data_IF_530899603381
#
_entry.id   IF_530899603381
#
_cell.length_a   1.000
_cell.length_b   1.000
_cell.length_c   1.000
_cell.angle_alpha   90.00
_cell.angle_beta   90.00
_cell.angle_gamma   90.00
#
_symmetry.space_group_name_H-M   'P 1'
#
loop_
_entity.id
_entity.type
_entity.pdbx_description
1 polymer ?
#
# COMPACT_ATOMS: atom_id res chain seq x y z
N UNK A 1 -51.72 2.73 86.24
CA UNK A 1 -53.48 3.22 85.26
C UNK A 1 -53.22 3.71 84.49
N UNK A 2 -52.76 3.32 83.03
CA UNK A 2 -54.03 3.02 82.60
C UNK A 2 -54.54 4.52 81.33
N UNK A 3 -54.09 4.57 79.85
CA UNK A 3 -55.24 4.61 79.14
C UNK A 3 -54.17 4.49 77.79
N UNK A 4 -54.66 3.45 77.22
CA UNK A 4 -55.20 3.09 75.42
C UNK A 4 -55.53 4.14 75.02
N UNK A 5 -54.55 4.69 73.83
CA UNK A 5 -55.29 4.39 72.17
C UNK A 5 -56.65 4.59 72.20
N UNK A 6 -57.32 5.05 71.25
CA UNK A 6 -56.93 4.93 69.62
C UNK A 6 -57.44 5.69 68.58
N UNK A 7 -56.51 5.67 67.51
CA UNK A 7 -57.24 5.61 66.27
C UNK A 7 -57.72 7.00 65.39
N UNK A 8 -57.14 7.36 64.22
CA UNK A 8 -57.00 7.04 62.44
C UNK A 8 -56.27 7.92 62.12
N UNK A 9 -55.82 6.91 61.03
CA UNK A 9 -54.89 7.28 59.41
C UNK A 9 -55.45 8.60 59.06
N UNK A 10 -54.30 9.05 58.53
CA UNK A 10 -54.08 9.23 57.25
C UNK A 10 -52.63 9.18 56.48
N UNK A 11 -52.33 7.94 56.06
CA UNK A 11 -51.15 7.70 54.98
C UNK A 11 -50.66 9.06 54.02
N UNK A 12 -49.67 9.45 54.12
CA UNK A 12 -49.12 10.62 52.95
C UNK A 12 -47.32 9.77 52.88
N UNK A 13 -47.00 9.12 51.99
CA UNK A 13 -45.94 8.67 51.56
C UNK A 13 -45.63 10.06 50.13
N UNK A 14 -44.48 10.88 50.76
CA UNK A 14 -43.50 10.16 49.63
C UNK A 14 -42.26 11.40 50.37
N UNK A 15 -40.96 11.01 49.43
CA UNK A 15 -39.75 10.90 49.73
C UNK A 15 -38.86 11.97 49.62
N UNK A 16 -38.02 12.58 50.28
CA UNK A 16 -36.82 13.90 50.29
C UNK A 16 -35.92 12.92 51.31
N UNK A 17 -35.52 12.00 50.65
CA UNK A 17 -33.82 11.36 51.23
C UNK A 17 -33.09 12.54 50.73
N UNK A 18 -32.12 12.86 51.46
CA UNK A 18 -30.83 14.02 51.29
C UNK A 18 -29.99 13.07 51.27
N UNK A 19 -30.00 13.31 49.72
CA UNK A 19 -28.71 12.40 48.77
C UNK A 19 -27.42 14.02 49.01
N UNK A 20 -26.53 13.94 49.37
CA UNK A 20 -25.07 14.31 49.21
C UNK A 20 -24.74 14.23 47.66
N UNK A 21 -24.27 15.39 47.25
CA UNK A 21 -24.46 15.87 45.85
C UNK A 21 -22.92 15.10 45.59
N UNK A 22 -23.05 13.57 45.16
CA UNK A 22 -21.55 13.82 44.27
C UNK A 22 -20.93 14.17 43.25
N UNK A 23 -19.95 15.03 43.16
CA UNK A 23 -18.98 15.81 42.26
C UNK A 23 -18.88 15.23 41.27
N UNK A 24 -19.61 15.59 39.81
CA UNK A 24 -19.95 14.83 38.91
C UNK A 24 -18.16 14.50 38.57
N UNK A 25 -17.77 13.59 38.03
CA UNK A 25 -16.65 13.04 37.43
C UNK A 25 -16.39 13.37 35.84
N UNK A 26 -17.20 14.35 35.34
CA UNK A 26 -16.59 14.66 33.47
C UNK A 26 -15.57 15.72 33.48
N UNK A 27 -14.82 14.58 33.35
CA UNK A 27 -13.77 15.34 32.50
C UNK A 27 -13.99 15.72 31.10
N UNK A 28 -14.10 16.90 31.16
CA UNK A 28 -14.05 17.97 30.06
C UNK A 28 -13.36 17.68 28.96
N UNK A 29 -13.23 17.00 27.70
CA UNK A 29 -13.52 16.33 26.69
C UNK A 29 -11.67 17.26 26.69
N UNK A 30 -10.46 17.43 27.16
CA UNK A 30 -9.55 18.04 27.01
C UNK A 30 -9.13 18.07 25.16
N UNK A 31 -9.19 19.49 24.71
CA UNK A 31 -9.31 19.08 23.37
C UNK A 31 -7.98 18.45 22.84
N UNK A 32 -8.12 17.85 21.85
CA UNK A 32 -6.87 16.49 22.16
C UNK A 32 -5.25 17.14 21.90
N UNK A 33 -4.83 17.42 23.37
CA UNK A 33 -3.76 18.31 23.54
C UNK A 33 -2.12 17.17 21.82
N UNK A 34 -1.77 18.35 21.35
CA UNK A 34 -0.64 17.24 19.96
C UNK A 34 0.11 16.11 20.26
N UNK A 35 -0.61 15.18 20.48
CA UNK A 35 0.24 13.89 20.77
C UNK A 35 2.04 13.79 20.42
N UNK A 36 2.79 13.73 21.62
CA UNK A 36 4.47 14.21 20.56
C UNK A 36 4.56 13.34 19.72
N UNK A 37 5.44 13.90 18.57
CA UNK A 37 5.48 13.57 17.57
C UNK A 37 7.21 13.26 17.17
N UNK A 38 8.13 12.42 16.85
CA UNK A 38 9.03 12.16 16.90
C UNK A 38 9.21 11.74 15.32
N UNK A 39 10.48 13.07 15.04
CA UNK A 39 10.86 13.08 13.65
C UNK A 39 11.87 12.13 12.97
N UNK A 40 11.71 11.63 12.01
CA UNK A 40 12.51 10.31 11.44
C UNK A 40 13.90 10.01 12.07
N UNK A 41 14.74 11.36 11.96
CA UNK A 41 16.24 10.86 12.32
C UNK A 41 16.46 10.90 13.87
N UNK A 42 15.52 11.28 14.62
CA UNK A 42 15.35 10.95 15.67
C UNK A 42 15.03 9.44 16.25
N UNK A 43 14.32 8.75 15.44
CA UNK A 43 13.57 7.19 15.49
C UNK A 43 14.91 6.37 14.73
N UNK A 44 15.70 7.11 14.12
CA UNK A 44 16.74 6.66 13.23
C UNK A 44 18.23 6.06 14.21
N UNK A 45 17.96 7.78 14.69
CA UNK A 45 19.17 7.49 16.06
C UNK A 45 19.13 6.60 17.44
N UNK A 46 18.02 6.70 17.72
CA UNK A 46 17.22 5.99 18.92
C UNK A 46 17.46 4.37 18.63
N UNK A 47 16.89 3.81 17.81
CA UNK A 47 17.24 2.39 17.22
C UNK A 47 18.34 1.74 16.71
N UNK A 48 19.51 2.64 16.50
CA UNK A 48 21.12 2.62 15.99
C UNK A 48 21.47 2.26 17.72
N UNK A 49 21.14 3.29 19.13
CA UNK A 49 21.95 3.50 19.96
C UNK A 49 21.06 2.20 21.24
N UNK A 50 19.79 1.82 20.72
CA UNK A 50 19.34 0.61 21.20
C UNK A 50 19.81 -0.94 20.56
N UNK A 51 20.30 -0.75 19.32
CA UNK A 51 20.51 -1.86 19.02
C UNK A 51 22.37 -2.13 18.93
N UNK A 52 23.09 -0.92 19.10
CA UNK A 52 24.27 -0.75 19.87
C UNK A 52 24.54 -1.57 21.26
N UNK A 53 23.47 -1.15 21.70
CA UNK A 53 23.42 -1.82 23.65
C UNK A 53 23.41 -3.33 23.64
N UNK A 54 24.49 -3.95 24.27
CA UNK A 54 24.36 -5.36 24.32
C UNK A 54 23.23 -6.20 25.11
N UNK A 55 23.63 -5.04 26.77
CA UNK A 55 22.89 -5.31 28.09
C UNK A 55 21.29 -4.88 28.03
N UNK A 56 20.59 -5.78 28.54
CA UNK A 56 18.93 -5.04 29.08
C UNK A 56 19.06 -4.14 29.43
N UNK A 57 19.85 -3.54 30.58
CA UNK A 57 20.12 -2.96 31.33
C UNK A 57 20.11 -1.75 31.41
N UNK A 58 21.31 -1.52 30.75
CA UNK A 58 21.76 -0.51 29.40
C UNK A 58 20.74 0.11 28.20
N UNK A 59 20.07 -0.87 27.67
CA UNK A 59 18.76 -0.58 26.64
C UNK A 59 17.39 0.40 27.86
N UNK A 60 17.15 -0.39 28.76
CA UNK A 60 16.25 0.66 30.11
C UNK A 60 16.61 1.34 30.45
N UNK A 61 18.10 2.02 30.61
CA UNK A 61 18.50 3.07 30.70
C UNK A 61 18.63 4.08 29.79
N UNK A 62 18.81 3.62 28.75
CA UNK A 62 18.96 4.79 27.11
C UNK A 62 17.20 5.42 27.22
N UNK A 63 16.22 4.37 27.79
CA UNK A 63 14.55 4.26 27.19
C UNK A 63 14.34 5.70 28.64
N UNK A 64 14.82 5.43 29.55
CA UNK A 64 14.69 6.23 30.87
C UNK A 64 14.95 7.58 30.90
N UNK A 65 16.25 7.89 30.06
CA UNK A 65 16.67 8.88 29.99
C UNK A 65 16.09 9.54 28.61
N UNK A 66 15.58 9.15 27.46
CA UNK A 66 14.88 9.46 26.59
C UNK A 66 13.53 9.80 26.72
N UNK A 67 12.66 9.10 28.07
CA UNK A 67 11.66 9.35 28.18
C UNK A 67 10.83 7.90 27.10
N UNK A 68 10.77 7.10 26.46
CA UNK A 68 10.45 5.78 25.91
C UNK A 68 10.10 5.13 26.75
N UNK A 69 9.23 4.27 26.17
CA UNK A 69 8.85 2.76 26.64
C UNK A 69 9.05 2.09 25.43
N UNK A 70 9.15 0.51 26.31
CA UNK A 70 9.49 -0.87 25.09
C UNK A 70 9.09 -0.61 23.93
N UNK A 71 7.01 -0.47 23.76
CA UNK A 71 6.40 -0.56 23.15
C UNK A 71 6.96 0.33 21.50
N UNK A 72 7.46 1.39 22.47
CA UNK A 72 7.58 2.37 20.78
C UNK A 72 8.90 1.93 20.02
N UNK A 73 9.47 1.39 20.92
CA UNK A 73 11.08 0.80 20.07
C UNK A 73 10.40 0.07 19.32
N UNK A 74 9.33 -1.24 19.60
CA UNK A 74 9.08 -2.39 18.92
C UNK A 74 8.32 -1.60 17.81
N UNK A 75 7.79 -0.53 17.93
CA UNK A 75 6.58 -0.20 17.11
C UNK A 75 7.82 0.35 15.78
N UNK A 76 8.88 0.96 16.29
CA UNK A 76 9.82 1.92 15.23
C UNK A 76 10.48 1.03 14.52
N UNK A 77 11.33 -0.04 15.18
CA UNK A 77 11.67 -1.65 14.63
C UNK A 77 10.77 -2.14 13.53
N UNK A 78 9.78 -2.26 14.02
CA UNK A 78 8.41 -3.03 12.18
C UNK A 78 8.41 -1.49 11.32
N UNK A 79 8.21 -0.72 11.91
CA UNK A 79 8.81 0.75 11.04
C UNK A 79 9.85 0.58 10.11
N UNK A 80 11.27 0.29 10.28
CA UNK A 80 12.18 0.02 9.80
C UNK A 80 12.02 -0.80 9.19
N UNK A 81 11.64 -2.08 9.70
CA UNK A 81 11.53 -3.28 8.58
C UNK A 81 10.75 -2.81 7.07
N UNK A 82 9.29 -2.53 7.63
CA UNK A 82 8.02 -2.11 6.44
C UNK A 82 9.06 -1.01 5.85
N UNK A 83 10.05 -0.17 5.87
CA UNK A 83 10.33 0.74 5.07
C UNK A 83 9.90 2.18 5.48
N UNK A 84 9.22 2.65 6.10
CA UNK A 84 8.43 3.27 6.96
C UNK A 84 9.59 4.52 7.20
N UNK A 85 10.34 3.72 7.93
CA UNK A 85 11.32 4.63 8.64
C UNK A 85 12.87 4.47 7.45
N UNK A 86 13.20 5.51 7.48
CA UNK A 86 14.87 6.39 6.56
C UNK A 86 14.83 5.92 5.28
N UNK A 87 13.83 5.70 4.24
CA UNK A 87 13.47 5.34 2.95
C UNK A 87 12.90 3.77 2.19
N UNK A 88 12.33 4.52 0.96
CA UNK A 88 11.66 3.78 0.39
C UNK A 88 11.10 2.52 0.71
N UNK A 89 9.77 2.68 1.11
CA UNK A 89 8.32 2.01 1.45
C UNK A 89 9.06 1.17 0.58
N UNK A 90 8.55 -0.23 0.65
CA UNK A 90 8.40 -2.01 -0.25
C UNK A 90 7.04 -1.85 -0.18
N UNK A 91 6.46 -0.72 -0.99
CA UNK A 91 5.49 -0.76 -1.91
C UNK A 91 5.07 -1.88 -2.66
N UNK A 92 3.58 -2.24 -2.24
CA UNK A 92 2.99 -3.54 -3.18
C UNK A 92 3.16 -2.66 -5.14
N UNK A 93 3.28 -1.59 -4.67
CA UNK A 93 3.61 -0.25 -6.01
C UNK A 93 5.10 -1.22 -6.85
N UNK A 94 6.16 -1.25 -5.50
CA UNK A 94 7.00 -2.33 -6.28
C UNK A 94 7.16 -3.36 -7.23
N UNK A 95 6.42 -4.23 -6.98
CA UNK A 95 5.66 -5.57 -7.96
C UNK A 95 4.83 -5.10 -8.80
N UNK A 96 3.97 -4.36 -8.62
CA UNK A 96 3.47 -3.87 -9.69
C UNK A 96 3.74 -2.92 -10.63
N UNK A 97 5.06 -2.04 -10.16
CA UNK A 97 6.17 -1.21 -10.91
C UNK A 97 7.24 -2.42 -11.84
N UNK A 98 8.02 -3.21 -11.51
CA UNK A 98 8.27 -4.16 -11.96
C UNK A 98 7.30 -5.17 -12.96
N UNK A 99 5.97 -5.52 -12.63
CA UNK A 99 5.26 -6.15 -13.83
C UNK A 99 4.94 -5.23 -14.56
N UNK A 100 4.15 -3.88 -14.26
CA UNK A 100 4.52 -2.92 -15.46
C UNK A 100 5.64 -2.91 -16.21
N UNK A 101 6.51 -3.01 -15.82
CA UNK A 101 7.76 -2.60 -17.06
C UNK A 101 8.48 -3.90 -17.80
N UNK A 102 7.69 -4.89 -17.04
CA UNK A 102 8.08 -6.08 -18.13
C UNK A 102 7.05 -5.97 -19.23
N UNK A 103 5.97 -5.84 -18.86
CA UNK A 103 4.39 -5.51 -19.71
C UNK A 103 5.06 -4.15 -21.15
N UNK A 104 5.55 -3.70 -20.34
CA UNK A 104 5.86 -2.50 -21.69
C UNK A 104 6.92 -2.29 -21.96
N UNK A 105 8.17 -3.50 -21.65
CA UNK A 105 8.94 -3.97 -22.37
C UNK A 105 8.40 -4.84 -23.70
N UNK A 106 7.70 -5.98 -22.99
CA UNK A 106 6.79 -6.85 -23.76
C UNK A 106 6.30 -6.45 -25.29
N UNK A 107 5.46 -5.08 -25.01
CA UNK A 107 4.61 -4.46 -25.84
C UNK A 107 5.15 -3.68 -27.11
N UNK A 108 6.26 -3.35 -26.62
CA UNK A 108 7.49 -2.26 -27.06
C UNK A 108 7.77 -3.12 -28.13
N UNK A 109 8.55 -4.30 -27.57
CA UNK A 109 8.69 -5.61 -28.63
C UNK A 109 8.07 -5.90 -29.35
N UNK A 110 6.91 -5.97 -29.04
CA UNK A 110 5.62 -6.30 -30.35
C UNK A 110 5.27 -5.53 -31.21
N UNK A 111 5.20 -3.86 -30.95
CA UNK A 111 5.17 -2.72 -31.42
C UNK A 111 6.01 -2.76 -32.49
N UNK A 112 8.10 -3.05 -32.49
CA UNK A 112 8.89 -2.86 -33.03
C UNK A 112 8.56 -4.05 -33.86
N UNK A 113 8.28 -5.11 -33.61
CA UNK A 113 8.06 -6.11 -34.81
C UNK A 113 6.86 -6.17 -35.94
N UNK A 114 5.73 -5.41 -35.42
CA UNK A 114 4.55 -5.06 -36.68
C UNK A 114 5.22 -3.80 -37.31
N UNK A 115 6.07 -2.70 -36.21
CA UNK A 115 6.41 -1.95 -37.67
C UNK A 115 7.38 -1.83 -38.54
N UNK A 116 8.51 -3.13 -38.52
CA UNK A 116 8.96 -3.82 -38.69
C UNK A 116 8.61 -4.93 -40.09
N UNK A 117 7.20 -5.25 -39.44
CA UNK A 117 6.08 -6.05 -40.97
C UNK A 117 5.90 -5.21 -42.04
N UNK A 118 4.93 -4.56 -40.81
CA UNK A 118 4.23 -3.15 -41.80
C UNK A 118 5.99 -2.42 -43.10
N UNK A 119 7.04 -1.68 -42.75
CA UNK A 119 7.94 -1.75 -43.50
C UNK A 119 8.69 -2.53 -44.71
N UNK A 120 8.74 -3.64 -44.22
CA UNK A 120 8.92 -4.78 -45.23
C UNK A 120 7.63 -4.55 -46.31
N UNK A 121 6.62 -4.83 -45.83
CA UNK A 121 5.40 -4.41 -46.81
C UNK A 121 5.29 -2.97 -47.70
N UNK A 122 5.10 -2.45 -46.89
CA UNK A 122 5.48 -1.09 -47.52
C UNK A 122 6.74 -0.63 -48.90
N UNK A 123 8.00 -1.41 -48.20
CA UNK A 123 8.91 -1.98 -49.14
C UNK A 123 8.92 -2.49 -50.49
N UNK A 124 8.50 -3.93 -49.85
CA UNK A 124 8.18 -4.78 -51.20
C UNK A 124 7.07 -4.04 -52.25
N UNK A 125 5.90 -4.08 -51.73
CA UNK A 125 4.81 -3.13 -52.32
C UNK A 125 5.46 -2.01 -53.57
N UNK A 126 6.65 -0.86 -52.55
CA UNK A 126 7.17 0.00 -53.69
C UNK A 126 7.84 -0.85 -54.59
N UNK A 127 8.37 -1.63 -54.46
CA UNK A 127 10.25 -2.34 -54.87
C UNK A 127 9.37 -3.51 -56.14
N UNK A 128 8.04 -4.25 -55.73
CA UNK A 128 7.88 -5.28 -56.44
C UNK A 128 6.73 -5.00 -57.55
N UNK A 129 5.97 -3.77 -57.39
CA UNK A 129 4.82 -2.67 -58.08
C UNK A 129 4.69 -1.69 -58.76
N UNK A 130 6.16 -1.21 -58.90
CA UNK A 130 6.39 -0.02 -59.96
C UNK A 130 5.22 0.73 -59.59
N UNK A 131 4.61 2.08 -59.00
CA UNK A 131 3.70 3.17 -59.14
C UNK A 131 2.19 2.24 -59.53
N UNK A 132 1.91 1.92 -59.68
CA UNK A 132 0.19 1.09 -60.21
C UNK A 132 -0.24 0.08 -59.07
N UNK A 133 -0.95 0.03 -58.20
CA UNK A 133 -1.86 -1.03 -57.31
C UNK A 133 -2.62 -2.18 -58.10
N UNK A 134 -2.01 -3.24 -58.01
CA UNK A 134 -3.36 -4.07 -58.68
C UNK A 134 -4.73 -4.35 -57.95
N UNK A 135 -5.48 -4.93 -58.79
CA UNK A 135 -6.84 -4.61 -58.20
C UNK A 135 -6.94 -5.25 -56.87
N UNK A 136 -7.97 -4.88 -56.49
CA UNK A 136 -8.07 -5.29 -54.96
C UNK A 136 -8.31 -6.81 -54.36
N UNK A 137 -8.93 -7.78 -55.16
CA UNK A 137 -8.57 -9.23 -55.26
C UNK A 137 -6.99 -9.82 -55.19
N UNK A 138 -6.16 -9.04 -56.05
CA UNK A 138 -5.22 -9.96 -56.52
C UNK A 138 -4.05 -9.60 -55.21
N UNK A 139 -4.55 -7.75 -54.67
CA UNK A 139 -4.01 -7.72 -53.32
C UNK A 139 -3.88 -8.68 -52.21
N UNK A 140 -5.19 -9.42 -52.11
CA UNK A 140 -5.53 -10.15 -50.78
C UNK A 140 -4.47 -11.33 -50.94
N UNK A 141 -5.32 -12.03 -52.06
CA UNK A 141 -4.40 -13.21 -52.77
C UNK A 141 -2.84 -13.20 -52.36
N UNK A 142 -2.10 -11.78 -52.55
CA UNK A 142 -0.49 -11.87 -52.38
C UNK A 142 -0.17 -11.81 -50.42
N UNK A 143 -1.49 -10.89 -50.08
CA UNK A 143 -1.59 -10.61 -48.95
C UNK A 143 -1.57 -12.27 -47.46
N UNK A 144 -1.98 -12.81 -48.80
CA UNK A 144 -2.43 -14.37 -47.87
C UNK A 144 -1.33 -15.32 -48.20
N UNK A 145 -0.55 -15.28 -49.15
CA UNK A 145 0.58 -16.04 -50.01
C UNK A 145 1.64 -15.31 -49.17
N UNK A 146 1.85 -14.09 -48.58
CA UNK A 146 3.30 -13.59 -47.75
C UNK A 146 2.74 -13.87 -46.78
N UNK A 147 1.29 -13.76 -46.17
CA UNK A 147 1.45 -14.38 -44.18
C UNK A 147 1.59 -15.92 -44.32
N UNK A 148 1.22 -16.61 -45.21
CA UNK A 148 1.67 -17.96 -45.46
C UNK A 148 3.16 -18.37 -45.02
N UNK A 149 4.11 -17.22 -46.26
CA UNK A 149 5.30 -17.35 -46.13
C UNK A 149 6.23 -17.02 -44.90
N UNK A 150 5.43 -16.16 -44.40
CA UNK A 150 6.30 -16.00 -42.92
C UNK A 150 5.49 -16.77 -42.06
N UNK A 151 4.78 -17.62 -42.00
CA UNK A 151 4.47 -18.23 -41.46
C UNK A 151 5.67 -20.06 -41.34
N UNK A 152 5.60 -20.07 -42.25
CA UNK A 152 6.63 -21.06 -43.02
C UNK A 152 8.05 -20.92 -42.22
N UNK A 153 8.42 -19.85 -43.03
CA UNK A 153 9.80 -19.12 -42.10
C UNK A 153 9.97 -18.83 -40.54
N UNK A 154 8.96 -18.95 -39.85
CA UNK A 154 8.77 -18.81 -38.52
C UNK A 154 9.23 -20.37 -38.07
N UNK A 155 8.32 -21.12 -38.61
CA UNK A 155 8.63 -22.92 -37.85
C UNK A 155 9.77 -22.73 -38.36
N UNK A 156 10.70 -22.39 -39.20
CA UNK A 156 12.16 -23.01 -39.56
C UNK A 156 13.22 -22.16 -38.31
N UNK A 157 13.07 -20.70 -37.57
CA UNK A 157 13.74 -20.13 -36.48
C UNK A 157 13.65 -20.51 -35.67
N UNK A 158 12.36 -21.56 -35.13
CA UNK A 158 11.97 -22.01 -33.85
C UNK A 158 12.81 -23.30 -33.45
N UNK A 159 13.65 -23.67 -33.65
CA UNK A 159 14.59 -25.23 -33.68
C UNK A 159 15.32 -24.63 -32.52
N UNK A 160 15.51 -25.64 -31.52
CA UNK A 160 16.35 -25.27 -30.43
C UNK A 160 17.51 -26.24 -30.45
N UNK A 161 18.40 -25.15 -30.26
CA UNK A 161 19.72 -25.72 -29.09
C UNK A 161 19.68 -25.76 -28.26
#
# INVERSE_FOLDING_TARGET
MNSQNPSKSLIVSDDSSSTSEIPNPQVKEKQSSPRRSFKTAYKIRILAEYDACSNQLARGELLRKEGLYSSRISTWKKERETGKLGGKYKNKSDKKMKLLSQENIRLKKKLAQAEAIIDLQKKSLRSAWGAYPPDRAERVKLMDEINKLSKEKKCHSNSPM
#
